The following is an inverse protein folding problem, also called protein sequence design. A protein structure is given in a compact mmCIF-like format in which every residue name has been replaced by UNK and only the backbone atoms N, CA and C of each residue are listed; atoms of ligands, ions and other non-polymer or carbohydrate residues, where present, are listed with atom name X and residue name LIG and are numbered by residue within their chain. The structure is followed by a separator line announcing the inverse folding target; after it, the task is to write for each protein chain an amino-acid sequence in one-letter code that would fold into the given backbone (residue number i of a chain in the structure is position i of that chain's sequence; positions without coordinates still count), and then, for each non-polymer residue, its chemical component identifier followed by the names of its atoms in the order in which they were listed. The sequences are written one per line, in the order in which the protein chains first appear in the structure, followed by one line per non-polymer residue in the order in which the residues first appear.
data_IF_813283949854
#
_entry.id   IF_813283949854
#
_cell.length_a   1.000
_cell.length_b   1.000
_cell.length_c   1.000
_cell.angle_alpha   90.00
_cell.angle_beta   90.00
_cell.angle_gamma   90.00
#
_symmetry.space_group_name_H-M   'P 1'
#
loop_
_entity.id
_entity.type
_entity.pdbx_description
1 polymer ?
#
# COMPACT_ATOMS: atom_id res chain seq x y z
N UNK A 1 7.58 -4.78 6.84
CA UNK A 1 8.32 -4.93 5.58
C UNK A 1 9.55 -5.99 6.19
N UNK A 2 10.31 -5.32 6.99
CA UNK A 2 11.61 -5.87 7.57
C UNK A 2 11.34 -7.55 7.35
N UNK A 3 10.42 -8.08 7.85
CA UNK A 3 10.34 -9.37 8.20
C UNK A 3 10.05 -9.95 6.89
N UNK A 4 9.54 -9.65 5.84
CA UNK A 4 9.26 -10.13 4.38
C UNK A 4 10.56 -9.80 3.74
N UNK A 5 11.04 -8.82 3.68
CA UNK A 5 12.54 -8.39 3.00
C UNK A 5 13.35 -9.92 3.53
N UNK A 6 12.94 -10.13 4.34
CA UNK A 6 14.49 -11.26 5.74
C UNK A 6 14.00 -12.75 5.05
N UNK A 7 12.76 -13.16 4.53
CA UNK A 7 12.16 -14.47 4.59
C UNK A 7 12.21 -14.58 3.00
N UNK A 8 13.64 -13.48 2.09
CA UNK A 8 13.50 -14.05 0.68
C UNK A 8 12.65 -13.97 -0.06
N UNK A 9 11.70 -12.92 0.36
CA UNK A 9 10.65 -12.15 -0.89
C UNK A 9 11.24 -11.08 -0.93
N UNK A 10 11.06 -10.61 -2.69
CA UNK A 10 10.85 -9.26 -3.11
C UNK A 10 9.78 -8.69 -2.65
N UNK A 11 10.62 -7.34 -2.12
CA UNK A 11 9.22 -6.36 -1.43
C UNK A 11 9.76 -5.09 -1.72
N UNK A 12 8.67 -4.42 -2.56
CA UNK A 12 9.28 -3.17 -2.95
C UNK A 12 8.16 -1.95 -2.13
N UNK A 13 8.58 -0.94 -1.51
CA UNK A 13 7.69 -0.49 -0.70
C UNK A 13 7.67 0.90 -1.54
N UNK A 14 6.22 1.09 -1.81
CA UNK A 14 6.11 2.32 -2.67
C UNK A 14 4.96 3.32 -1.61
N UNK A 15 5.62 4.68 -1.79
CA UNK A 15 4.86 6.18 -1.06
C UNK A 15 3.66 6.42 -2.31
N UNK A 16 2.90 6.66 -1.90
CA UNK A 16 1.43 7.30 -2.24
C UNK A 16 1.54 8.51 -2.33
N UNK A 17 2.48 9.48 -1.75
CA UNK A 17 2.72 11.10 -1.65
C UNK A 17 3.42 10.92 -3.20
N UNK A 18 3.99 12.32 -3.49
CA UNK A 18 4.55 13.00 -4.30
C UNK A 18 6.17 12.36 -4.42
N UNK A 19 6.84 12.12 -3.15
CA UNK A 19 8.30 12.01 -2.83
C UNK A 19 8.26 10.26 -2.37
N UNK A 20 9.28 10.12 -2.55
CA UNK A 20 9.80 8.40 -1.06
C UNK A 20 10.08 8.97 -0.26
N UNK A 21 9.88 10.01 0.34
CA UNK A 21 10.00 10.32 1.87
C UNK A 21 8.62 10.45 2.63
N UNK A 22 8.21 9.91 3.42
CA UNK A 22 6.86 9.39 4.14
C UNK A 22 7.16 9.92 5.35
N UNK A 23 6.54 10.29 6.33
CA UNK A 23 6.52 11.24 7.24
C UNK A 23 5.29 10.07 8.38
N UNK A 24 5.78 9.61 8.77
CA UNK A 24 4.32 8.39 10.28
C UNK A 24 3.97 9.63 10.57
N UNK A 25 2.82 8.91 11.37
CA UNK A 25 1.91 9.79 12.87
C UNK A 25 2.75 9.54 13.50
N UNK A 26 3.94 8.49 14.15
CA UNK A 26 5.12 8.71 14.83
C UNK A 26 6.12 10.47 14.77
N UNK A 27 5.90 11.10 13.86
CA UNK A 27 7.03 11.87 13.55
C UNK A 27 8.16 11.04 12.72
N UNK A 28 8.01 9.61 12.91
CA UNK A 28 9.42 9.18 12.10
C UNK A 28 9.57 9.26 10.57
N UNK A 29 10.49 9.34 10.00
CA UNK A 29 10.83 9.65 8.55
C UNK A 29 11.18 8.37 8.09
N UNK A 30 10.27 7.44 7.15
CA UNK A 30 10.85 6.55 6.50
C UNK A 30 11.27 6.71 4.93
N UNK A 31 12.15 6.27 4.44
CA UNK A 31 12.25 6.78 2.91
C UNK A 31 12.01 4.80 2.16
N UNK A 32 10.72 5.35 1.36
CA UNK A 32 9.90 3.85 0.64
C UNK A 32 11.11 3.68 -1.11
N UNK A 33 11.16 2.87 -1.07
CA UNK A 33 11.88 2.58 -2.51
C UNK A 33 11.74 3.26 -3.66
N UNK A 34 10.51 3.54 -3.99
CA UNK A 34 10.09 4.30 -4.70
C UNK A 34 8.50 4.73 -4.57
N UNK A 35 7.85 5.46 -5.51
CA UNK A 35 6.72 6.13 -5.36
C UNK A 35 5.73 5.15 -6.56
N UNK A 36 4.75 5.34 -6.12
CA UNK A 36 3.36 4.51 -6.43
C UNK A 36 2.97 4.80 -7.81
N UNK A 37 3.67 6.11 -8.52
CA UNK A 37 2.96 6.63 -9.77
C UNK A 37 4.74 5.46 -10.94
N UNK A 38 5.54 5.33 -10.35
CA UNK A 38 6.26 4.69 -11.07
C UNK A 38 6.15 3.01 -11.10
N UNK A 39 5.37 2.66 -10.37
CA UNK A 39 5.44 0.97 -10.30
C UNK A 39 3.75 0.76 -10.35
N UNK A 40 2.66 2.01 -10.77
CA UNK A 40 1.63 1.72 -10.76
C UNK A 40 0.87 0.66 -12.11
N UNK A 41 1.82 0.11 -12.65
CA UNK A 41 2.04 -0.56 -13.95
C UNK A 41 2.70 -2.19 -13.91
N UNK A 42 3.32 -2.33 -12.73
CA UNK A 42 4.00 -3.36 -12.00
C UNK A 42 2.97 -4.70 -11.83
N UNK A 43 3.24 -5.60 -12.02
CA UNK A 43 2.51 -7.24 -11.35
C UNK A 43 3.05 -7.41 -10.47
N UNK A 44 2.38 -7.70 -9.28
CA UNK A 44 2.80 -8.11 -7.61
C UNK A 44 1.75 -8.79 -7.48
N UNK A 45 2.62 -10.37 -7.16
CA UNK A 45 1.67 -11.13 -5.86
C UNK A 45 0.84 -11.20 -5.06
N UNK A 46 1.21 -9.83 -4.38
CA UNK A 46 0.50 -9.30 -3.03
C UNK A 46 1.23 -8.10 -2.90
N UNK A 47 -0.60 -7.15 -2.64
CA UNK A 47 -0.59 -6.08 -2.45
C UNK A 47 -0.30 -5.95 -0.93
N UNK A 48 0.19 -5.19 0.00
CA UNK A 48 -0.12 -5.16 1.74
C UNK A 48 -0.11 -3.65 1.94
N UNK A 49 -1.11 -3.15 2.69
CA UNK A 49 -1.84 -2.29 2.90
C UNK A 49 -1.60 -1.92 4.97
N UNK A 50 -0.26 -0.81 4.75
CA UNK A 50 -0.10 -0.45 6.47
C UNK A 50 -1.11 0.26 6.93
N UNK A 51 -1.23 0.44 7.97
CA UNK A 51 -2.20 0.73 8.79
C UNK A 51 -1.73 2.37 9.68
N UNK A 52 -2.92 2.62 10.57
CA UNK A 52 -2.48 4.03 10.98
C UNK A 52 -3.20 5.17 10.33
N UNK A 53 -4.29 5.57 10.81
CA UNK A 53 -5.61 6.09 10.77
C UNK A 53 -5.48 7.68 9.48
N UNK A 54 -4.25 8.13 9.95
CA UNK A 54 -3.52 9.42 8.52
C UNK A 54 -2.88 8.71 7.05
N UNK A 55 -2.03 7.78 7.68
CA UNK A 55 -1.54 7.08 6.15
C UNK A 55 -2.84 6.20 5.70
N UNK A 56 -3.87 5.55 5.78
CA UNK A 56 -5.20 4.80 5.45
C UNK A 56 -5.75 5.98 4.76
N UNK A 57 -6.06 6.86 5.39
CA UNK A 57 -7.15 7.76 4.90
C UNK A 57 -6.26 8.47 3.08
N UNK A 58 -5.04 9.02 4.17
CA UNK A 58 -4.37 8.84 2.36
C UNK A 58 -4.20 8.17 1.15
N UNK A 59 -3.64 6.85 1.95
CA UNK A 59 -3.69 6.16 0.82
C UNK A 59 -5.27 5.40 0.35
N UNK A 60 -6.31 5.71 1.06
CA UNK A 60 -7.65 5.57 0.50
C UNK A 60 -8.27 6.54 -0.60
N UNK A 61 -7.34 7.40 -0.19
CA UNK A 61 -7.88 9.04 -1.54
C UNK A 61 -6.48 8.73 -2.78
N UNK A 62 -5.83 7.50 -2.62
CA UNK A 62 -4.68 7.58 -4.08
C UNK A 62 -5.26 6.72 -4.88
N UNK A 63 -5.95 7.19 -5.89
CA UNK A 63 -6.62 6.49 -6.88
C UNK A 63 -5.90 5.43 -7.43
N UNK A 64 -4.86 5.96 -7.99
CA UNK A 64 -3.56 4.88 -8.66
C UNK A 64 -3.40 3.36 -7.74
N UNK A 65 -3.38 3.33 -6.43
CA UNK A 65 -3.37 2.87 -6.11
C UNK A 65 -4.87 1.50 -5.63
N UNK A 66 -6.17 2.55 -5.55
CA UNK A 66 -6.94 1.87 -5.02
C UNK A 66 -7.61 1.12 -6.83
N UNK A 67 -7.00 1.53 -8.02
CA UNK A 67 -7.65 0.85 -9.27
C UNK A 67 -6.63 -0.33 -9.02
N UNK A 68 -5.53 -0.24 -8.38
CA UNK A 68 -4.40 -1.33 -8.55
C UNK A 68 -4.61 -2.64 -6.87
N UNK A 69 -5.50 -2.14 -6.69
CA UNK A 69 -6.18 -2.91 -5.18
C UNK A 69 -7.72 -4.06 -6.24
N UNK A 70 -8.60 -3.04 -7.04
CA UNK A 70 -9.47 -3.54 -7.85
C UNK A 70 -8.83 -4.53 -8.94
N UNK A 71 -7.59 -4.28 -9.29
CA UNK A 71 -6.86 -4.94 -10.13
C UNK A 71 -6.85 -6.37 -9.76
N UNK A 72 -5.83 -6.76 -8.49
CA UNK A 72 -5.79 -7.65 -7.78
C UNK A 72 -6.46 -8.45 -7.68
N UNK A 73 -7.90 -7.81 -6.93
CA UNK A 73 -9.33 -7.90 -7.06
C UNK A 73 -9.90 -8.94 -7.97
N UNK A 74 -9.79 -8.51 -9.01
CA UNK A 74 -10.75 -8.81 -10.63
C UNK A 74 -9.48 -10.06 -10.56
N UNK A 75 -8.60 -10.52 -10.61
CA UNK A 75 -7.10 -11.30 -11.11
C UNK A 75 -7.55 -12.51 -9.92
N UNK A 76 -7.77 -12.41 -9.07
CA UNK A 76 -7.91 -13.66 -7.82
C UNK A 76 -6.47 -13.20 -7.19
N UNK A 77 -5.55 -12.32 -7.14
CA UNK A 77 -4.65 -11.75 -6.66
C UNK A 77 -4.89 -11.07 -4.89
N UNK A 78 -3.52 -11.95 -3.91
CA UNK A 78 -3.46 -11.73 -2.94
C UNK A 78 -3.20 -10.07 -2.65
N UNK A 79 -4.07 -9.80 -2.19
CA UNK A 79 -4.26 -8.50 -0.87
C UNK A 79 -4.15 -8.36 0.27
N UNK A 80 -3.30 -7.48 1.40
CA UNK A 80 -3.75 -7.55 2.62
C UNK A 80 -3.97 -6.37 3.12
N UNK A 81 -4.43 -6.17 3.96
CA UNK A 81 -4.90 -5.01 5.25
C UNK A 81 -4.19 -4.92 6.58
N UNK A 82 -4.06 -3.99 7.37
CA UNK A 82 -3.60 -4.45 8.91
C UNK A 82 -4.44 -3.06 9.68
N UNK A 83 -5.13 -3.19 10.87
CA UNK A 83 -5.47 -2.37 11.76
C UNK A 83 -6.64 -1.16 11.23
N UNK A 84 -6.54 0.09 10.97
CA UNK A 84 -7.35 0.64 10.34
C UNK A 84 -7.57 0.88 8.36
N UNK A 85 -6.45 0.36 8.14
CA UNK A 85 -6.66 0.02 6.46
C UNK A 85 -7.70 -0.74 5.88
N UNK A 86 -8.27 -2.15 7.07
CA UNK A 86 -9.45 -2.79 6.27
C UNK A 86 -10.73 -2.00 6.40
N UNK A 87 -10.94 -1.24 6.95
CA UNK A 87 -11.99 -0.31 6.92
C UNK A 87 -11.84 1.12 6.02
N UNK A 88 -10.86 1.35 6.73
CA UNK A 88 -10.19 2.57 5.59
C UNK A 88 -9.96 3.08 4.02
N UNK A 89 -9.80 1.82 3.80
CA UNK A 89 -9.32 1.41 2.24
C UNK A 89 -9.98 0.28 1.67
N UNK A 90 -10.27 -1.16 2.60
CA UNK A 90 -11.05 -2.06 1.72
C UNK A 90 -12.54 -1.99 1.32
N UNK A 91 -13.11 -1.74 2.83
CA UNK A 91 -14.49 -1.90 3.26
C UNK A 91 -15.00 -0.43 2.31
N UNK A 92 -14.14 0.60 2.18
CA UNK A 92 -14.81 1.76 1.76
C UNK A 92 -14.95 1.60 0.10
N UNK A 93 -13.99 0.89 -0.44
CA UNK A 93 -13.83 0.58 -2.11
C UNK A 93 -14.52 -0.99 -2.38
N UNK A 94 -15.11 -1.23 -1.20
CA UNK A 94 -15.83 -2.34 -1.50
C UNK A 94 -14.82 -3.45 -2.21
N UNK A 95 -13.48 -3.88 -1.67
CA UNK A 95 -12.58 -4.63 -1.83
C UNK A 95 -12.85 -5.46 -0.27
N UNK A 96 -13.64 -5.83 0.17
CA UNK A 96 -13.93 -6.88 0.54
C UNK A 96 -14.22 -8.23 -0.08
#
# INVERSE_FOLDING_TARGET
MRKLKNSGVHVTTASVEKSEQVCLQSKNVVLADTTISKVRNNIYDVLVIPGGMKGSNTISECSEFIDMLKEQKANNRLYAAICAAPETVLDRHSLN
#
